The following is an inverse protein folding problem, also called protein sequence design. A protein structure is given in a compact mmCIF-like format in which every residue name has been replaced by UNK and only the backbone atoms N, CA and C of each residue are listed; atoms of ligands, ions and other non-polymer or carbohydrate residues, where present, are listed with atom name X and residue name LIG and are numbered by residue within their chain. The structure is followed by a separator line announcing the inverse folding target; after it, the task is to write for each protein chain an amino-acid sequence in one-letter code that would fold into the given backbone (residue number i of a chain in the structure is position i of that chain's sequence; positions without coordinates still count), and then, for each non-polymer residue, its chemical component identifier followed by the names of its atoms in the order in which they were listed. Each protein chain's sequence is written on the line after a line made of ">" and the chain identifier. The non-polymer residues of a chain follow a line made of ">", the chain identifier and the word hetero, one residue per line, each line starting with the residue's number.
data_IF_743042458777
#
_entry.id   IF_743042458777
#
_cell.length_a   1.000
_cell.length_b   1.000
_cell.length_c   1.000
_cell.angle_alpha   90.00
_cell.angle_beta   90.00
_cell.angle_gamma   90.00
#
_symmetry.space_group_name_H-M   'P 1'
#
loop_
_entity.id
_entity.type
_entity.pdbx_description
1 polymer ?
#
# COMPACT_ATOMS: atom_id res chain seq x y z
N UNK A 1 7.52 20.27 34.26
CA UNK A 1 7.85 19.28 33.81
C UNK A 1 9.57 19.26 34.78
N UNK A 2 9.65 18.49 35.68
CA UNK A 2 11.00 18.24 36.40
C UNK A 2 12.15 17.89 35.47
N UNK A 3 13.14 18.30 34.93
CA UNK A 3 14.41 17.57 34.48
C UNK A 3 15.30 17.96 35.42
N UNK A 4 16.18 16.53 35.63
CA UNK A 4 17.18 16.33 36.79
C UNK A 4 17.98 16.47 36.35
N UNK A 5 18.85 17.62 36.80
CA UNK A 5 20.32 18.21 36.86
C UNK A 5 21.39 17.15 37.32
N UNK A 6 20.90 16.01 38.15
CA UNK A 6 22.15 15.01 38.80
C UNK A 6 22.18 13.64 37.39
N UNK A 7 23.41 13.88 36.80
CA UNK A 7 23.87 13.02 35.52
C UNK A 7 23.41 11.07 36.54
N UNK A 8 23.36 10.81 37.56
CA UNK A 8 23.40 9.80 38.42
C UNK A 8 21.86 9.22 37.99
N UNK A 9 20.83 10.51 38.59
CA UNK A 9 19.23 10.26 39.08
C UNK A 9 18.84 10.24 37.47
N UNK A 10 19.36 10.75 36.49
CA UNK A 10 19.11 10.42 34.70
C UNK A 10 19.95 9.08 34.39
N UNK A 11 20.60 8.11 34.95
CA UNK A 11 21.28 6.92 34.42
C UNK A 11 20.13 6.47 35.01
N UNK A 12 19.67 6.32 36.44
CA UNK A 12 18.48 5.47 37.17
C UNK A 12 17.30 5.45 36.45
N UNK A 13 16.85 6.84 36.02
CA UNK A 13 15.65 6.88 35.41
C UNK A 13 15.34 6.59 33.89
N UNK A 14 16.71 6.44 33.29
CA UNK A 14 16.89 5.16 31.84
C UNK A 14 16.60 3.95 32.01
N UNK A 15 17.24 3.33 33.52
CA UNK A 15 17.43 2.53 33.85
C UNK A 15 16.24 2.10 33.99
N UNK A 16 15.67 2.43 34.82
CA UNK A 16 13.94 2.18 35.39
C UNK A 16 13.35 1.93 34.29
N UNK A 17 13.04 3.47 33.39
CA UNK A 17 12.61 3.22 31.80
C UNK A 17 12.60 1.84 30.96
N UNK A 18 14.18 1.65 31.08
CA UNK A 18 14.04 0.53 30.42
C UNK A 18 13.57 -1.04 30.58
N UNK A 19 13.59 -1.03 32.22
CA UNK A 19 12.88 -2.09 32.80
C UNK A 19 11.31 -2.49 32.58
N UNK A 20 10.86 -1.13 32.71
CA UNK A 20 9.40 -0.90 32.44
C UNK A 20 8.92 -1.10 31.11
N UNK A 21 9.63 -0.76 29.84
CA UNK A 21 9.59 -1.18 28.57
C UNK A 21 10.14 -2.76 28.69
N UNK A 22 11.23 -3.07 29.09
CA UNK A 22 11.32 -5.14 28.91
C UNK A 22 10.25 -5.80 29.91
N UNK A 23 9.27 -5.60 31.23
CA UNK A 23 8.50 -5.73 31.53
C UNK A 23 6.80 -5.73 30.85
N UNK A 24 6.57 -4.43 29.90
CA UNK A 24 6.15 -4.48 29.05
C UNK A 24 6.28 -5.18 27.66
N UNK A 25 7.20 -5.34 27.08
CA UNK A 25 7.65 -6.16 26.15
C UNK A 25 7.87 -7.36 26.10
N UNK A 26 8.13 -7.82 27.99
CA UNK A 26 8.23 -9.23 28.10
C UNK A 26 6.58 -9.64 27.89
N UNK A 27 5.94 -10.25 27.32
CA UNK A 27 4.61 -10.79 26.76
C UNK A 27 3.80 -10.84 27.60
N UNK A 28 3.40 -10.33 28.36
CA UNK A 28 1.74 -10.76 28.62
C UNK A 28 0.98 -11.57 27.18
N UNK A 29 1.60 -12.64 27.72
CA UNK A 29 0.78 -13.79 26.93
C UNK A 29 -0.59 -13.96 27.52
N UNK A 30 -1.46 -13.13 26.78
CA UNK A 30 -2.95 -13.68 27.03
C UNK A 30 -3.31 -14.80 27.49
N UNK A 31 -3.10 -14.87 28.82
CA UNK A 31 -3.73 -16.42 29.61
C UNK A 31 -4.89 -16.70 28.95
N UNK A 32 -5.16 -17.90 28.43
CA UNK A 32 -6.27 -18.29 27.78
C UNK A 32 -6.81 -18.90 29.21
N UNK A 33 -7.94 -18.27 29.66
CA UNK A 33 -8.51 -18.35 30.85
C UNK A 33 -9.58 -20.27 30.86
N UNK A 34 -9.58 -20.06 29.53
CA UNK A 34 -10.11 -21.12 28.75
C UNK A 34 -10.41 -22.85 29.29
N UNK A 35 -8.65 -22.73 29.42
CA UNK A 35 -8.06 -23.98 29.83
C UNK A 35 -8.46 -25.22 28.69
N UNK A 36 -8.75 -25.24 27.64
CA UNK A 36 -8.72 -25.70 26.24
C UNK A 36 -7.40 -25.69 25.65
N UNK A 37 -7.00 -27.31 25.78
CA UNK A 37 -5.91 -27.37 25.45
C UNK A 37 -6.01 -28.86 23.93
N UNK A 38 -6.02 -28.71 22.97
CA UNK A 38 -6.13 -30.17 22.03
C UNK A 38 -4.56 -30.35 22.05
N UNK A 39 -4.20 -31.48 22.35
CA UNK A 39 -2.80 -32.13 21.31
C UNK A 39 -2.50 -32.77 20.46
N UNK A 40 -3.95 -32.79 19.59
CA UNK A 40 -3.31 -33.19 18.72
C UNK A 40 -3.25 -32.43 17.44
N UNK A 41 -3.58 -30.87 17.72
CA UNK A 41 -3.59 -29.95 16.64
C UNK A 41 -2.15 -28.65 17.57
N UNK A 42 -1.96 -29.15 18.54
CA UNK A 42 -0.71 -28.24 19.75
C UNK A 42 -1.58 -27.20 20.20
N UNK A 43 -2.69 -26.99 19.48
CA UNK A 43 -3.54 -25.76 20.03
C UNK A 43 -3.93 -25.39 21.77
N UNK A 44 -3.26 -24.19 22.35
CA UNK A 44 -3.28 -23.84 23.55
C UNK A 44 -1.86 -24.59 24.26
N UNK A 45 -0.96 -24.77 23.22
CA UNK A 45 -0.18 -25.60 24.04
C UNK A 45 1.05 -24.88 23.51
N UNK A 46 2.05 -25.10 25.01
CA UNK A 46 3.87 -24.30 23.90
C UNK A 46 4.31 -23.84 22.00
N UNK A 47 3.55 -25.04 21.59
CA UNK A 47 3.65 -25.38 19.97
C UNK A 47 2.68 -24.90 19.22
N UNK A 48 1.27 -24.00 20.12
CA UNK A 48 0.66 -23.76 19.00
C UNK A 48 0.61 -22.17 18.33
N UNK A 49 0.86 -22.79 17.05
CA UNK A 49 1.47 -22.18 15.61
C UNK A 49 0.56 -20.56 15.90
N UNK A 50 -0.75 -20.71 16.44
CA UNK A 50 -1.45 -19.59 16.42
C UNK A 50 -1.37 -18.33 17.33
N UNK A 51 -0.42 -18.50 18.38
CA UNK A 51 0.19 -18.18 19.48
C UNK A 51 1.12 -17.77 18.83
N UNK A 52 2.11 -18.37 17.91
CA UNK A 52 3.53 -17.78 17.38
C UNK A 52 3.31 -17.01 16.22
N UNK A 53 2.41 -16.34 15.74
CA UNK A 53 1.82 -15.06 15.22
C UNK A 53 2.43 -14.03 16.19
N UNK A 54 4.04 -14.02 16.23
CA UNK A 54 4.57 -12.49 16.63
C UNK A 54 4.34 -11.48 15.40
N UNK A 55 3.90 -10.28 15.29
CA UNK A 55 3.70 -9.46 14.03
C UNK A 55 5.16 -8.85 14.26
N UNK A 56 6.42 -9.79 14.31
CA UNK A 56 7.45 -9.14 14.00
C UNK A 56 7.42 -8.00 12.34
N UNK A 57 7.79 -6.46 12.56
CA UNK A 57 7.83 -5.98 11.72
C UNK A 57 8.99 -6.42 10.73
N UNK A 58 8.63 -7.11 9.83
CA UNK A 58 9.60 -7.70 8.51
C UNK A 58 10.02 -6.91 8.36
N UNK A 59 11.62 -6.67 7.64
CA UNK A 59 12.19 -5.48 6.88
C UNK A 59 11.58 -5.22 6.12
N UNK A 60 11.24 -4.26 5.04
CA UNK A 60 10.73 -3.73 4.04
C UNK A 60 11.27 -4.32 2.85
N UNK A 61 10.97 -5.27 1.76
CA UNK A 61 11.79 -6.04 0.71
C UNK A 61 12.14 -4.24 -0.16
N UNK A 62 13.15 -3.90 0.00
CA UNK A 62 13.53 -3.13 -1.49
C UNK A 62 13.32 -3.36 -2.70
N UNK A 63 12.86 -2.43 -3.28
CA UNK A 63 12.24 -2.11 -5.14
C UNK A 63 12.91 -2.72 -5.79
N UNK A 64 14.24 -2.72 -5.80
CA UNK A 64 14.87 -3.57 -6.44
C UNK A 64 14.79 -5.19 -6.58
N UNK A 65 14.88 -5.54 -5.80
CA UNK A 65 14.71 -6.97 -5.04
C UNK A 65 13.18 -7.49 -5.24
N UNK A 66 12.17 -6.17 -5.33
CA UNK A 66 10.55 -7.04 -5.69
C UNK A 66 10.50 -6.62 -7.45
N UNK A 67 11.31 -5.71 -7.63
CA UNK A 67 11.40 -5.65 -9.62
C UNK A 67 11.73 -6.99 -9.81
N UNK A 68 12.84 -7.42 -9.59
CA UNK A 68 13.75 -8.53 -9.32
C UNK A 68 13.01 -10.20 -9.56
N UNK A 69 12.07 -9.50 -8.52
CA UNK A 69 11.23 -11.26 -8.15
C UNK A 69 9.86 -10.88 -9.10
N UNK A 70 10.02 -9.90 -9.35
CA UNK A 70 8.51 -9.60 -10.59
C UNK A 70 8.90 -9.98 -11.95
N UNK A 71 9.90 -9.63 -12.79
CA UNK A 71 10.60 -9.92 -13.89
C UNK A 71 11.42 -11.54 -14.24
N UNK A 72 11.64 -11.97 -13.08
CA UNK A 72 12.04 -13.21 -11.97
C UNK A 72 11.43 -14.35 -12.63
N UNK A 73 10.19 -14.02 -11.63
CA UNK A 73 9.38 -15.12 -11.17
C UNK A 73 7.77 -15.53 -11.81
N UNK A 74 7.35 -16.01 -12.92
CA UNK A 74 5.96 -16.11 -13.23
C UNK A 74 4.56 -16.30 -12.24
N UNK A 75 4.87 -17.07 -11.23
CA UNK A 75 4.39 -16.87 -10.24
C UNK A 75 4.18 -15.86 -9.24
N UNK A 76 5.03 -15.04 -9.01
CA UNK A 76 5.37 -13.60 -8.36
C UNK A 76 4.31 -12.77 -9.18
N UNK A 77 4.73 -12.52 -10.79
CA UNK A 77 4.06 -11.64 -11.70
C UNK A 77 2.93 -12.05 -11.13
N UNK A 78 2.26 -13.28 -11.68
CA UNK A 78 0.29 -13.39 -11.64
C UNK A 78 0.02 -12.92 -10.72
N UNK A 79 0.40 -12.88 -9.23
CA UNK A 79 0.20 -12.57 -8.17
C UNK A 79 -0.32 -11.36 -7.97
N UNK A 80 0.56 -10.67 -9.00
CA UNK A 80 0.43 -9.06 -9.03
C UNK A 80 -0.42 -8.10 -10.14
N UNK A 81 -0.23 -9.17 -11.19
CA UNK A 81 -0.83 -8.57 -12.44
C UNK A 81 -2.33 -8.83 -12.29
N UNK A 82 -2.71 -10.58 -12.61
CA UNK A 82 -4.16 -11.22 -12.25
C UNK A 82 -5.28 -9.96 -11.52
N UNK A 83 -5.00 -9.71 -10.30
CA UNK A 83 -5.84 -8.99 -9.75
C UNK A 83 -6.54 -7.45 -10.52
N UNK A 84 -5.35 -6.97 -10.87
CA UNK A 84 -5.33 -5.72 -12.03
C UNK A 84 -6.45 -5.78 -13.25
N UNK A 85 -5.61 -6.68 -13.69
CA UNK A 85 -6.35 -7.64 -14.80
C UNK A 85 -7.78 -8.23 -14.46
N UNK A 86 -8.08 -8.15 -13.61
CA UNK A 86 -9.67 -9.04 -13.55
C UNK A 86 -10.33 -7.73 -12.73
N UNK A 87 -9.78 -6.77 -12.44
CA UNK A 87 -10.81 -5.88 -11.61
C UNK A 87 -11.16 -4.78 -13.09
N UNK A 88 -10.24 -4.61 -13.84
CA UNK A 88 -10.66 -3.73 -15.04
C UNK A 88 -11.16 -5.11 -16.58
N UNK A 89 -11.09 -6.02 -15.93
CA UNK A 89 -11.65 -6.60 -17.37
C UNK A 89 -13.13 -6.57 -17.97
N UNK A 90 -14.01 -5.96 -17.09
CA UNK A 90 -15.34 -5.51 -17.28
C UNK A 90 -15.61 -4.06 -17.72
N UNK A 91 -14.79 -3.39 -17.70
CA UNK A 91 -14.22 -2.25 -17.94
C UNK A 91 -15.20 -0.98 -16.58
N UNK A 92 -15.73 -0.18 -17.24
CA UNK A 92 -16.94 0.65 -16.48
C UNK A 92 -18.07 1.32 -17.34
N UNK A 93 -19.32 1.15 -16.49
CA UNK A 93 -21.07 1.96 -17.85
C UNK A 93 -20.88 3.33 -17.52
N UNK A 94 -20.35 3.92 -18.72
CA UNK A 94 -20.52 5.18 -18.53
C UNK A 94 -22.56 5.69 -18.76
N UNK A 95 -23.11 6.37 -17.58
CA UNK A 95 -24.50 7.02 -17.19
C UNK A 95 -24.15 8.43 -17.58
N UNK A 96 -24.06 9.02 -18.67
CA UNK A 96 -24.36 10.00 -18.59
C UNK A 96 -25.71 10.51 -19.27
N UNK A 97 -25.77 11.96 -19.44
CA UNK A 97 -27.34 12.45 -19.88
C UNK A 97 -27.68 12.02 -20.95
N UNK A 98 -26.88 11.95 -21.93
CA UNK A 98 -27.37 11.44 -23.00
C UNK A 98 -26.02 10.57 -24.03
N UNK A 99 -26.49 9.97 -25.25
CA UNK A 99 -25.37 8.77 -25.65
C UNK A 99 -24.43 9.47 -25.99
N UNK A 100 -24.78 10.81 -26.97
CA UNK A 100 -23.84 11.19 -27.76
C UNK A 100 -22.34 11.47 -27.01
N UNK A 101 -23.17 12.12 -25.53
CA UNK A 101 -21.90 12.33 -24.49
C UNK A 101 -21.47 11.39 -23.89
N UNK A 102 -21.79 9.79 -23.66
CA UNK A 102 -21.08 8.68 -23.44
C UNK A 102 -19.87 8.45 -24.69
N UNK A 103 -20.94 8.22 -25.92
CA UNK A 103 -19.20 8.07 -27.05
C UNK A 103 -18.65 9.00 -27.20
N UNK A 104 -18.77 10.41 -26.69
CA UNK A 104 -17.53 11.50 -26.98
C UNK A 104 -16.17 10.84 -26.11
N UNK A 105 -17.29 10.72 -24.00
CA UNK A 105 -15.91 10.38 -23.52
C UNK A 105 -15.34 8.73 -23.43
N UNK A 106 -15.79 8.13 -23.70
CA UNK A 106 -15.81 6.50 -24.10
C UNK A 106 -14.11 6.82 -25.01
N UNK A 107 -14.39 7.51 -26.37
CA UNK A 107 -13.64 7.94 -27.43
C UNK A 107 -13.01 8.49 -26.96
N UNK A 108 -12.51 9.25 -25.90
CA UNK A 108 -11.59 10.38 -25.22
C UNK A 108 -10.59 9.40 -24.62
N UNK A 109 -11.65 8.02 -23.34
CA UNK A 109 -10.92 7.70 -22.50
C UNK A 109 -10.27 6.82 -23.21
N UNK A 110 -10.39 6.36 -24.46
CA UNK A 110 -9.81 4.89 -24.94
C UNK A 110 -8.55 5.89 -25.82
N UNK A 111 -8.69 6.75 -26.22
CA UNK A 111 -7.46 7.74 -26.88
C UNK A 111 -6.51 8.38 -25.57
N UNK A 112 -6.63 8.10 -24.57
CA UNK A 112 -6.23 8.34 -23.53
C UNK A 112 -5.36 6.82 -22.78
N UNK A 113 -5.68 5.79 -23.46
CA UNK A 113 -5.25 4.43 -23.28
C UNK A 113 -5.46 3.83 -21.33
N UNK A 114 -6.66 4.50 -20.86
CA UNK A 114 -6.69 4.95 -19.46
C UNK A 114 -6.46 3.10 -19.29
N UNK A 115 -7.30 2.45 -19.39
CA UNK A 115 -7.46 1.07 -19.06
C UNK A 115 -5.82 0.68 -18.61
N UNK A 116 -5.36 0.18 -19.69
CA UNK A 116 -3.73 0.01 -19.38
C UNK A 116 -3.14 0.76 -18.83
N UNK A 117 -3.09 2.20 -18.53
CA UNK A 117 -2.60 3.13 -17.57
C UNK A 117 -3.30 2.92 -15.87
N UNK A 118 -4.45 2.73 -16.33
CA UNK A 118 -5.05 2.53 -14.78
C UNK A 118 -4.40 0.70 -14.21
N UNK A 119 -4.90 -0.60 -15.06
CA UNK A 119 -3.98 -1.15 -15.04
C UNK A 119 -2.32 -1.45 -14.21
N UNK A 120 -1.64 -0.53 -15.40
CA UNK A 120 -0.23 -0.64 -14.74
C UNK A 120 -0.32 0.12 -13.72
N UNK A 121 -1.20 1.15 -12.81
CA UNK A 121 -0.99 2.15 -11.40
C UNK A 121 -1.58 0.43 -10.59
N UNK A 122 -2.25 -0.20 -11.16
CA UNK A 122 -2.87 -0.96 -9.69
C UNK A 122 -1.97 -2.12 -9.61
N UNK A 123 -1.01 -2.33 -10.83
CA UNK A 123 0.23 -3.46 -10.78
C UNK A 123 1.22 -3.13 -10.00
N UNK A 124 1.76 -1.73 -10.12
CA UNK A 124 2.90 -1.14 -9.25
C UNK A 124 2.24 -0.04 -7.80
N UNK A 125 0.98 0.40 -7.53
CA UNK A 125 0.77 -0.21 -6.26
C UNK A 125 0.87 -1.09 -5.33
N UNK A 126 0.09 -2.46 -6.37
CA UNK A 126 0.08 -3.73 -5.10
C UNK A 126 1.78 -4.34 -4.96
N UNK A 127 2.92 -3.85 -6.20
CA UNK A 127 4.31 -3.91 -6.43
C UNK A 127 5.38 -3.82 -5.35
N UNK A 128 4.94 -2.23 -5.17
CA UNK A 128 5.68 -1.40 -4.36
C UNK A 128 4.79 -0.25 -3.62
N UNK A 129 3.85 -0.70 -3.57
CA UNK A 129 2.73 -0.25 -2.18
C UNK A 129 1.95 1.19 -2.18
N UNK A 130 2.68 1.89 -3.50
CA UNK A 130 1.75 3.09 -3.90
C UNK A 130 2.09 3.46 -5.54
N UNK A 131 1.18 3.88 -6.27
CA UNK A 131 1.38 4.38 -7.83
C UNK A 131 0.68 6.15 -7.85
N UNK A 132 1.00 6.52 -8.55
CA UNK A 132 0.47 7.83 -8.77
C UNK A 132 -0.24 7.93 -10.69
N UNK A 133 -0.94 8.43 -10.85
CA UNK A 133 -1.20 8.74 -12.19
C UNK A 133 -1.59 9.96 -12.69
N UNK A 134 -0.45 10.86 -13.14
CA UNK A 134 -0.29 12.15 -13.17
C UNK A 134 -1.31 12.40 -14.94
N UNK A 135 -2.19 13.47 -14.65
CA UNK A 135 -2.72 13.77 -16.23
C UNK A 135 -2.11 15.06 -16.47
N UNK A 136 -2.00 15.36 -17.47
CA UNK A 136 -1.23 16.00 -18.82
C UNK A 136 -2.34 16.77 -19.09
N UNK A 137 -2.54 18.01 -18.60
CA UNK A 137 -3.85 19.23 -19.20
C UNK A 137 -3.00 20.30 -19.51
N UNK A 138 -3.76 20.34 -20.86
CA UNK A 138 -3.40 21.41 -21.66
C UNK A 138 -4.42 22.74 -21.74
N UNK A 139 -4.30 23.73 -20.71
CA UNK A 139 -5.36 25.00 -20.19
C UNK A 139 -4.35 26.16 -21.21
N UNK A 140 -3.51 25.81 -22.08
CA UNK A 140 -2.77 26.51 -22.54
C UNK A 140 -1.30 27.49 -21.91
N UNK A 141 -1.31 27.40 -20.24
CA UNK A 141 0.08 27.90 -20.06
C UNK A 141 1.00 26.33 -19.64
N UNK A 142 1.77 26.95 -19.11
CA UNK A 142 3.42 26.47 -18.60
C UNK A 142 2.89 25.15 -17.64
N UNK A 143 3.45 24.30 -17.76
CA UNK A 143 3.34 22.93 -16.87
C UNK A 143 4.04 23.05 -15.31
N UNK A 144 4.65 24.47 -15.21
CA UNK A 144 5.05 24.45 -14.21
C UNK A 144 3.66 25.77 -13.09
N UNK A 145 2.78 25.91 -14.21
CA UNK A 145 2.06 27.36 -13.49
C UNK A 145 0.47 26.46 -13.14
N UNK A 146 0.00 26.44 -11.93
CA UNK A 146 -1.37 26.07 -11.43
C UNK A 146 -2.61 26.16 -12.35
N UNK A 147 -2.69 24.57 -12.60
CA UNK A 147 -3.99 24.33 -13.96
C UNK A 147 -5.22 25.72 -13.56
N UNK A 148 -5.61 25.74 -15.04
CA UNK A 148 -6.57 27.16 -15.35
C UNK A 148 -7.90 25.86 -14.96
N UNK A 149 -8.75 25.50 -14.25
CA UNK A 149 -9.85 24.77 -14.23
C UNK A 149 -10.91 25.64 -15.22
N UNK A 150 -11.07 26.88 -15.63
CA UNK A 150 -11.63 27.38 -16.49
C UNK A 150 -11.86 27.14 -17.89
N UNK A 151 -10.25 26.99 -18.14
CA UNK A 151 -9.76 27.07 -19.63
C UNK A 151 -8.91 25.98 -20.47
N UNK A 152 -9.54 24.93 -19.82
CA UNK A 152 -9.03 23.54 -19.84
C UNK A 152 -9.31 23.21 -21.15
N UNK A 153 -8.59 22.71 -22.24
CA UNK A 153 -8.95 22.58 -23.71
C UNK A 153 -8.33 21.19 -24.09
N UNK A 154 -7.58 20.44 -23.26
CA UNK A 154 -7.86 18.61 -23.60
C UNK A 154 -6.86 17.90 -22.36
N UNK A 155 -7.14 16.62 -22.02
CA UNK A 155 -6.28 16.02 -21.60
C UNK A 155 -5.55 15.05 -22.17
N UNK A 156 -4.20 15.39 -22.35
CA UNK A 156 -3.62 15.15 -23.40
C UNK A 156 -2.63 13.71 -23.32
N UNK A 157 -2.98 12.75 -21.69
CA UNK A 157 -1.73 11.93 -21.34
C UNK A 157 -2.07 11.71 -19.85
N UNK A 158 -2.31 10.57 -19.93
CA UNK A 158 -2.22 9.97 -18.54
C UNK A 158 -0.84 9.28 -18.10
N UNK A 159 0.35 10.04 -17.09
CA UNK A 159 1.34 9.09 -17.31
C UNK A 159 1.05 8.33 -15.53
N UNK A 160 1.87 7.33 -15.68
CA UNK A 160 2.10 6.56 -14.55
C UNK A 160 2.97 6.52 -13.84
N UNK A 161 3.38 6.48 -12.40
CA UNK A 161 4.44 6.66 -11.83
C UNK A 161 4.25 5.83 -10.58
N UNK A 162 6.07 4.99 -10.62
CA UNK A 162 5.86 4.41 -8.96
C UNK A 162 6.23 5.24 -7.84
N UNK A 163 6.48 4.72 -6.66
CA UNK A 163 6.44 4.99 -5.64
C UNK A 163 7.92 4.84 -5.97
N UNK A 164 8.98 5.88 -5.81
CA UNK A 164 10.18 5.56 -5.71
C UNK A 164 10.83 6.24 -4.02
#
# INVERSE_FOLDING_TARGET
>A
MHIPEDEAERRRLNERGREILRRKNGAVRPHREDGYVNLLNKYGTKQDNSEAYKFEREPVIPDMQLTGLYEGNGLFSKIIDTPAEEALKHGFDLNLKSDELNAFVEDALDDLEWEERAATAIKWARLYGGALIVMLIDDGRGLEEPVDWEHIRSIDELRVYERS
#
